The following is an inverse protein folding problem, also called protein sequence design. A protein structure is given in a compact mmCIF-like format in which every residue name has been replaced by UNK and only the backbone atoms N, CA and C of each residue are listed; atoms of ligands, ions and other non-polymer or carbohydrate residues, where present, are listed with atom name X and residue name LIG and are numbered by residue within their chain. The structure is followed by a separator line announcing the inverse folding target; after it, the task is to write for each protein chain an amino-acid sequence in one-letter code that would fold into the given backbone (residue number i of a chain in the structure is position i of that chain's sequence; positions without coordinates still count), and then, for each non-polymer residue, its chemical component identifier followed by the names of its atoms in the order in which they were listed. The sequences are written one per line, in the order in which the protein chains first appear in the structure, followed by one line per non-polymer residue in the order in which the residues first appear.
data_IF_843048241465
#
_entry.id   IF_843048241465
#
_cell.length_a   1.000
_cell.length_b   1.000
_cell.length_c   1.000
_cell.angle_alpha   90.00
_cell.angle_beta   90.00
_cell.angle_gamma   90.00
#
_symmetry.space_group_name_H-M   'P 1'
#
loop_
_entity.id
_entity.type
_entity.pdbx_description
1 polymer ?
#
# COMPACT_ATOMS: atom_id res chain seq x y z
N UNK A 1 -14.95 39.80 -48.47
CA UNK A 1 -14.96 38.51 -48.58
C UNK A 1 -13.78 38.01 -47.75
N UNK A 2 -12.59 38.08 -47.51
CA UNK A 2 -11.40 37.73 -46.59
C UNK A 2 -11.82 37.44 -44.99
N UNK A 3 -12.64 38.61 -44.82
CA UNK A 3 -13.16 39.25 -43.23
C UNK A 3 -13.75 37.42 -42.59
N UNK A 4 -14.71 37.75 -43.42
CA UNK A 4 -15.74 36.58 -42.88
C UNK A 4 -15.08 35.34 -42.94
N UNK A 5 -14.03 34.69 -43.90
CA UNK A 5 -13.53 33.49 -43.71
C UNK A 5 -12.85 33.52 -42.32
N UNK A 6 -12.20 33.97 -41.85
CA UNK A 6 -11.00 34.64 -41.19
C UNK A 6 -12.08 34.23 -39.79
N UNK A 7 -13.06 35.06 -39.89
CA UNK A 7 -13.81 35.21 -38.49
C UNK A 7 -14.60 33.25 -38.60
N UNK A 8 -14.46 32.85 -39.58
CA UNK A 8 -15.20 31.37 -39.79
C UNK A 8 -14.30 30.69 -39.09
N UNK A 9 -13.02 30.39 -39.61
CA UNK A 9 -11.65 29.63 -38.97
C UNK A 9 -11.77 29.87 -37.77
N UNK A 10 -11.50 31.22 -37.39
CA UNK A 10 -11.31 31.69 -35.74
C UNK A 10 -12.45 30.80 -35.20
N UNK A 11 -14.28 30.54 -35.50
CA UNK A 11 -15.00 30.00 -34.29
C UNK A 11 -14.64 28.31 -34.86
N UNK A 12 -14.28 28.13 -35.88
CA UNK A 12 -13.62 26.76 -36.25
C UNK A 12 -12.65 26.14 -34.90
N UNK A 13 -11.20 26.93 -34.51
CA UNK A 13 -10.33 27.25 -33.77
C UNK A 13 -11.55 27.26 -32.32
N UNK A 14 -12.17 28.25 -31.90
CA UNK A 14 -12.94 28.13 -30.42
C UNK A 14 -13.29 26.97 -30.56
N UNK A 15 -14.32 26.69 -31.66
CA UNK A 15 -15.13 25.06 -31.08
C UNK A 15 -14.17 24.14 -30.86
N UNK A 16 -13.17 24.19 -31.59
CA UNK A 16 -12.41 22.91 -31.20
C UNK A 16 -11.30 22.66 -29.83
N UNK A 17 -10.39 23.67 -29.38
CA UNK A 17 -10.46 24.10 -28.32
C UNK A 17 -11.67 23.12 -27.27
N UNK A 18 -12.42 24.57 -27.33
CA UNK A 18 -13.83 23.87 -26.38
C UNK A 18 -14.25 22.26 -26.23
N UNK A 19 -14.29 21.94 -27.42
CA UNK A 19 -13.78 20.00 -27.36
C UNK A 19 -13.07 19.38 -26.73
N UNK A 20 -11.86 19.72 -27.02
CA UNK A 20 -10.53 19.33 -26.26
C UNK A 20 -10.97 19.32 -25.09
N UNK A 21 -11.23 20.95 -24.21
CA UNK A 21 -11.10 20.74 -23.03
C UNK A 21 -12.16 20.24 -22.39
N UNK A 22 -13.27 20.10 -23.23
CA UNK A 22 -14.31 19.20 -22.31
C UNK A 22 -13.93 17.90 -21.90
N UNK A 23 -13.01 16.95 -23.38
CA UNK A 23 -12.74 16.12 -23.19
C UNK A 23 -12.17 15.78 -22.00
N UNK A 24 -11.24 16.56 -21.88
CA UNK A 24 -10.22 16.24 -20.95
C UNK A 24 -10.87 16.26 -19.52
N UNK A 25 -11.54 17.31 -19.35
CA UNK A 25 -12.26 17.76 -17.97
C UNK A 25 -13.32 16.35 -17.52
N UNK A 26 -14.00 15.58 -18.73
CA UNK A 26 -14.84 14.79 -18.33
C UNK A 26 -13.82 13.35 -17.98
N UNK A 27 -12.72 13.32 -18.46
CA UNK A 27 -11.57 12.34 -18.10
C UNK A 27 -10.88 12.59 -17.01
N UNK A 28 -10.35 14.29 -16.63
CA UNK A 28 -10.16 14.44 -15.23
C UNK A 28 -11.38 13.44 -13.91
N UNK A 29 -12.25 14.19 -14.39
CA UNK A 29 -14.04 13.89 -13.56
C UNK A 29 -13.81 12.58 -13.56
N UNK A 30 -13.56 11.69 -14.53
CA UNK A 30 -13.84 10.68 -13.97
C UNK A 30 -12.62 9.66 -13.23
N UNK A 31 -11.71 10.35 -14.10
CA UNK A 31 -10.51 9.05 -13.26
C UNK A 31 -10.67 9.98 -10.97
N UNK A 32 -10.74 11.42 -11.02
CA UNK A 32 -10.79 11.50 -9.68
C UNK A 32 -11.97 10.55 -9.01
N UNK A 33 -13.31 10.58 -9.62
CA UNK A 33 -14.77 9.39 -9.18
C UNK A 33 -13.89 8.35 -9.12
N UNK A 34 -13.24 7.73 -10.20
CA UNK A 34 -12.33 6.27 -9.76
C UNK A 34 -12.30 6.07 -8.50
N UNK A 35 -11.04 7.15 -8.46
CA UNK A 35 -9.90 7.31 -7.33
C UNK A 35 -10.79 7.78 -5.70
N UNK A 36 -11.80 8.40 -6.06
CA UNK A 36 -12.94 8.30 -4.64
C UNK A 36 -13.40 7.10 -4.33
N UNK A 37 -13.89 6.30 -5.46
CA UNK A 37 -14.59 4.77 -5.40
C UNK A 37 -13.65 3.53 -4.65
N UNK A 38 -12.03 3.71 -5.61
CA UNK A 38 -10.90 3.04 -5.21
C UNK A 38 -10.61 3.38 -3.13
N UNK A 39 -11.10 4.60 -2.91
CA UNK A 39 -10.52 4.49 -1.52
C UNK A 39 -12.16 4.86 -0.81
N UNK A 40 -12.73 4.67 -1.13
CA UNK A 40 -14.28 4.10 -0.47
C UNK A 40 -14.59 2.49 -0.26
N UNK A 41 -14.26 2.61 -1.59
CA UNK A 41 -13.27 0.59 -1.69
C UNK A 41 -12.66 0.08 -0.48
N UNK A 42 -11.85 0.85 -0.28
CA UNK A 42 -10.15 0.26 0.50
C UNK A 42 -10.62 1.08 1.86
N UNK A 43 -11.40 1.62 2.14
CA UNK A 43 -11.92 1.99 3.49
C UNK A 43 -13.31 0.82 3.80
N UNK A 44 -14.03 0.66 3.22
CA UNK A 44 -14.96 -0.49 3.40
C UNK A 44 -14.43 -1.70 3.68
N UNK A 45 -13.31 -2.07 2.53
CA UNK A 45 -12.33 -2.80 3.57
C UNK A 45 -11.67 -3.37 4.02
N UNK A 46 -11.78 -2.41 4.76
CA UNK A 46 -11.13 -2.14 6.55
C UNK A 46 -9.67 -2.04 6.56
N UNK A 47 -9.21 -1.47 6.13
CA UNK A 47 -7.62 -1.46 5.33
C UNK A 47 -6.92 -0.05 5.13
N UNK A 48 -7.80 0.89 5.51
CA UNK A 48 -6.99 2.22 5.78
C UNK A 48 -7.30 2.64 7.39
N UNK A 49 -6.08 1.76 7.82
CA UNK A 49 -5.13 1.86 9.31
C UNK A 49 -4.54 0.71 10.07
N UNK A 50 -4.63 -0.38 9.33
CA UNK A 50 -3.93 -1.52 9.15
C UNK A 50 -2.41 -1.83 8.78
N UNK A 51 -2.42 -1.38 7.37
CA UNK A 51 -0.66 -1.75 7.13
C UNK A 51 0.62 -1.16 7.93
N UNK A 52 0.38 -0.01 8.74
CA UNK A 52 1.43 0.50 9.79
C UNK A 52 1.10 0.14 10.90
N UNK A 53 -0.28 -0.57 11.15
CA UNK A 53 -0.39 -1.04 12.22
C UNK A 53 0.15 -2.47 11.96
N UNK A 54 -0.21 -3.14 11.64
CA UNK A 54 0.37 -4.66 10.94
C UNK A 54 2.01 -4.65 11.47
N UNK A 55 2.79 -3.89 10.71
CA UNK A 55 4.20 -3.73 10.86
C UNK A 55 4.36 -3.20 12.22
N UNK A 56 3.73 -2.30 12.82
CA UNK A 56 4.45 -2.03 13.94
C UNK A 56 3.99 -3.02 14.92
N UNK A 57 2.64 -3.56 15.19
CA UNK A 57 1.91 -4.85 15.35
C UNK A 57 3.63 -5.59 15.83
N UNK A 58 3.73 -5.97 14.65
CA UNK A 58 5.37 -7.65 14.27
C UNK A 58 6.11 -6.52 15.15
N UNK A 59 6.64 -5.42 15.22
CA UNK A 59 7.39 -5.02 15.73
C UNK A 59 7.77 -4.41 17.40
N UNK A 60 6.05 -4.46 17.69
CA UNK A 60 6.19 -4.30 19.16
C UNK A 60 6.10 -5.70 19.62
N UNK A 61 5.58 -7.03 18.58
CA UNK A 61 5.28 -8.39 19.33
C UNK A 61 6.92 -9.15 19.52
N UNK A 62 8.00 -8.52 18.49
CA UNK A 62 9.05 -8.87 18.72
C UNK A 62 10.01 -8.45 19.58
N UNK A 63 9.84 -7.22 20.17
CA UNK A 63 10.00 -6.60 21.35
C UNK A 63 9.75 -7.52 22.76
N UNK A 64 8.49 -7.90 22.42
CA UNK A 64 7.95 -8.66 23.62
C UNK A 64 8.03 -9.86 23.73
N UNK A 65 8.79 -10.72 22.60
CA UNK A 65 8.70 -11.75 22.77
C UNK A 65 9.56 -12.61 23.22
N UNK A 66 10.65 -11.82 23.79
CA UNK A 66 11.69 -11.67 24.51
C UNK A 66 13.30 -12.92 23.93
N UNK A 67 13.19 -12.70 22.67
CA UNK A 67 13.55 -13.03 21.94
C UNK A 67 15.43 -12.95 22.05
N UNK A 68 16.41 -13.64 22.36
CA UNK A 68 18.22 -13.53 22.28
C UNK A 68 18.08 -12.78 21.66
N UNK A 69 19.25 -11.59 21.38
CA UNK A 69 19.82 -10.41 20.98
C UNK A 69 19.84 -10.90 19.54
N UNK A 70 20.81 -11.96 18.89
CA UNK A 70 20.99 -12.38 17.65
C UNK A 70 19.53 -12.67 17.36
N UNK A 71 18.41 -13.38 17.44
CA UNK A 71 17.33 -13.82 17.13
C UNK A 71 16.34 -12.53 16.73
N UNK A 72 16.69 -11.58 17.97
CA UNK A 72 16.05 -9.86 17.55
C UNK A 72 16.66 -9.42 16.53
N UNK A 73 17.87 -9.05 16.31
CA UNK A 73 18.49 -8.56 15.76
C UNK A 73 18.10 -8.85 13.95
N UNK A 74 18.04 -10.35 14.09
CA UNK A 74 17.51 -11.13 12.37
C UNK A 74 15.79 -10.70 12.39
N UNK A 75 15.20 -10.70 13.23
CA UNK A 75 13.68 -10.56 13.18
C UNK A 75 13.62 -9.12 12.87
N UNK A 76 14.33 -8.05 13.54
CA UNK A 76 14.22 -6.88 12.52
C UNK A 76 15.08 -6.48 11.65
N UNK A 77 15.69 -6.86 10.90
CA UNK A 77 16.52 -6.82 9.76
C UNK A 77 15.33 -7.70 8.74
N UNK A 78 14.73 -8.81 9.01
CA UNK A 78 13.70 -9.30 7.91
C UNK A 78 12.12 -7.86 7.86
N UNK A 79 12.00 -7.74 9.08
CA UNK A 79 11.04 -6.83 9.14
C UNK A 79 11.10 -5.84 8.04
N UNK A 80 12.60 -4.74 8.32
CA UNK A 80 12.94 -3.97 7.82
C UNK A 80 12.48 -3.92 6.33
N UNK A 81 13.32 -5.56 5.69
CA UNK A 81 13.00 -5.99 4.13
C UNK A 81 11.51 -5.58 3.70
N UNK A 82 11.02 -6.37 4.77
CA UNK A 82 8.99 -6.39 4.60
C UNK A 82 8.83 -5.27 4.17
N UNK A 83 9.18 -3.85 5.00
CA UNK A 83 8.35 -2.56 5.24
C UNK A 83 8.78 -2.25 3.66
N UNK A 84 10.02 -2.61 3.34
CA UNK A 84 10.10 -1.74 1.43
C UNK A 84 9.65 -2.65 0.48
N UNK A 85 8.98 -3.55 0.89
CA UNK A 85 8.59 -4.50 0.01
C UNK A 85 7.14 -4.10 -0.18
N UNK A 86 6.47 -4.78 -1.55
CA UNK A 86 4.97 -4.54 -1.85
C UNK A 86 4.51 -5.54 -1.15
N UNK A 87 3.12 -5.17 -0.33
CA UNK A 87 2.51 -6.47 0.56
C UNK A 87 2.06 -7.20 -0.06
N UNK A 88 2.01 -7.28 -1.39
CA UNK A 88 1.37 -8.69 -2.11
C UNK A 88 2.41 -9.49 -2.87
N UNK A 89 3.52 -8.89 -2.98
CA UNK A 89 4.93 -10.18 -3.41
C UNK A 89 4.92 -10.93 -2.72
N UNK A 90 4.74 -11.93 -3.69
CA UNK A 90 5.23 -13.35 -3.05
C UNK A 90 6.40 -13.49 -1.66
N UNK A 91 7.42 -12.32 -2.01
CA UNK A 91 8.60 -12.64 -1.30
C UNK A 91 8.21 -11.94 -0.02
N UNK A 92 7.09 -11.00 0.14
CA UNK A 92 6.97 -10.60 1.45
C UNK A 92 6.05 -11.53 2.25
N UNK A 93 5.00 -12.34 1.41
CA UNK A 93 4.44 -14.00 2.19
C UNK A 93 5.78 -14.81 2.90
N UNK A 94 6.94 -14.77 2.07
CA UNK A 94 7.68 -15.78 2.80
C UNK A 94 7.92 -15.17 4.22
N UNK A 95 8.71 -13.59 3.94
CA UNK A 95 9.24 -12.95 5.19
C UNK A 95 7.85 -12.86 6.36
N UNK A 96 6.87 -12.20 6.04
CA UNK A 96 5.27 -12.72 6.99
C UNK A 96 5.23 -14.31 7.61
N UNK A 97 5.82 -14.85 7.20
CA UNK A 97 5.39 -16.35 7.57
C UNK A 97 6.86 -16.62 8.40
N UNK A 98 8.13 -16.37 7.87
CA UNK A 98 9.33 -16.19 8.75
C UNK A 98 8.90 -15.81 10.61
N UNK A 99 8.78 -14.62 9.89
CA UNK A 99 8.75 -13.47 11.04
C UNK A 99 7.50 -14.45 11.84
N UNK A 100 6.35 -14.77 12.05
CA UNK A 100 5.19 -15.45 12.51
C UNK A 100 6.19 -16.60 13.09
N UNK A 101 6.85 -17.81 12.76
CA UNK A 101 7.42 -18.77 12.72
C UNK A 101 8.68 -18.62 14.46
N UNK A 102 8.99 -17.24 13.98
CA UNK A 102 10.02 -16.54 14.81
C UNK A 102 8.71 -16.63 16.08
N UNK A 103 8.21 -15.81 16.47
CA UNK A 103 7.18 -15.44 17.37
C UNK A 103 6.37 -16.31 18.20
N UNK A 104 5.78 -17.72 17.07
CA UNK A 104 5.47 -18.63 17.82
C UNK A 104 6.46 -18.94 18.59
N UNK A 105 7.72 -19.36 18.27
CA UNK A 105 8.71 -19.70 19.67
C UNK A 105 8.72 -19.25 20.76
N UNK A 106 8.45 -20.01 21.80
CA UNK A 106 8.83 -19.65 23.43
C UNK A 106 9.77 -19.22 23.50
N UNK A 107 10.42 -18.26 23.54
CA UNK A 107 11.67 -17.91 23.95
C UNK A 107 12.07 -17.53 25.32
N UNK A 108 11.23 -17.25 25.88
CA UNK A 108 10.80 -17.14 27.65
C UNK A 108 10.64 -18.52 28.53
N UNK A 109 9.82 -19.59 27.95
CA UNK A 109 9.42 -20.63 28.32
C UNK A 109 10.80 -21.91 28.42
N UNK A 110 11.39 -21.77 29.73
CA UNK A 110 12.10 -22.97 29.71
C UNK A 110 11.70 -24.20 29.57
N UNK A 111 11.25 -25.18 28.38
CA UNK A 111 10.47 -26.50 28.93
C UNK A 111 11.28 -27.63 29.51
N UNK A 112 10.34 -27.60 31.09
CA UNK A 112 11.69 -28.41 31.59
C UNK A 112 10.55 -29.93 30.94
N UNK A 113 12.35 -30.70 30.13
CA UNK A 113 11.76 -32.36 30.41
C UNK A 113 11.81 -32.84 31.90
N UNK A 114 11.13 -33.06 31.92
CA UNK A 114 10.69 -34.51 32.92
C UNK A 114 11.31 -36.14 32.05
N UNK A 115 12.52 -35.98 32.34
CA UNK A 115 12.95 -36.96 32.17
C UNK A 115 12.58 -38.39 33.28
N UNK A 116 11.93 -39.09 32.28
CA UNK A 116 11.18 -40.41 32.82
C UNK A 116 12.55 -41.24 33.77
#
# INVERSE_FOLDING_TARGET
MAAIETEIDLLHVEKRIRGRVKRQMEKSQREYYLNEQIKAIQKELGEIGEEGSEIEQLEKSINKAGMPKEAKEKALSELQKLKLMSPMSAEATVIRNYLDWMLSVPWKKKIKYSTI
#
